data_IF_802366123979
#
_entry.id   IF_802366123979
#
_cell.length_a   1.000
_cell.length_b   1.000
_cell.length_c   1.000
_cell.angle_alpha   90.00
_cell.angle_beta   90.00
_cell.angle_gamma   90.00
#
_symmetry.space_group_name_H-M   'P 1'
#
loop_
_entity.id
_entity.type
_entity.pdbx_description
1 polymer ?
#
# COMPACT_ATOMS: atom_id res chain seq x y z
N UNK A 1 28.09 -45.55 -3.93
CA UNK A 1 28.29 -44.06 -2.74
C UNK A 1 27.87 -43.13 -3.76
N UNK A 2 26.85 -42.79 -4.14
CA UNK A 2 26.87 -41.44 -5.02
C UNK A 2 26.46 -40.40 -4.15
N UNK A 3 26.96 -39.62 -3.69
CA UNK A 3 26.59 -38.33 -2.98
C UNK A 3 26.32 -37.39 -3.90
N UNK A 4 25.04 -37.03 -3.50
CA UNK A 4 24.17 -35.88 -4.39
C UNK A 4 25.07 -35.19 -3.95
N UNK A 5 25.51 -34.27 -4.30
CA UNK A 5 25.80 -32.84 -4.85
C UNK A 5 24.54 -32.01 -4.42
N UNK A 6 24.65 -31.17 -2.91
CA UNK A 6 23.33 -30.60 -3.02
C UNK A 6 23.90 -28.60 -3.49
N UNK A 7 23.72 -28.78 -4.57
CA UNK A 7 23.94 -27.12 -5.13
C UNK A 7 23.10 -26.11 -4.53
N UNK A 8 23.68 -25.58 -3.95
CA UNK A 8 23.20 -24.43 -2.71
C UNK A 8 23.09 -23.25 -3.65
N UNK A 9 21.82 -22.92 -3.69
CA UNK A 9 21.49 -21.46 -4.89
C UNK A 9 22.24 -20.28 -3.75
N UNK A 10 23.19 -19.18 -4.44
CA UNK A 10 23.87 -18.13 -3.87
C UNK A 10 22.08 -17.75 -3.15
N UNK A 11 21.75 -17.49 -1.57
CA UNK A 11 20.63 -16.68 -1.37
C UNK A 11 20.82 -15.18 -1.71
N UNK A 12 20.36 -14.81 -2.70
CA UNK A 12 20.87 -13.02 -2.93
C UNK A 12 19.93 -12.21 -1.13
N UNK A 13 20.99 -12.22 -0.45
CA UNK A 13 20.40 -10.98 0.55
C UNK A 13 19.58 -10.16 0.16
N UNK A 14 18.73 -10.16 0.52
CA UNK A 14 17.70 -8.53 0.17
C UNK A 14 18.32 -7.73 0.61
N UNK A 15 18.29 -6.36 -0.22
CA UNK A 15 18.86 -4.96 0.76
C UNK A 15 17.65 -4.99 1.67
N UNK A 16 18.46 -4.40 2.76
CA UNK A 16 17.99 -3.74 3.74
C UNK A 16 17.13 -2.69 3.70
N UNK A 17 16.13 -2.37 4.22
CA UNK A 17 15.36 -1.36 4.01
C UNK A 17 16.17 -0.07 4.60
N UNK A 18 16.23 1.14 3.57
CA UNK A 18 16.67 2.37 4.51
C UNK A 18 15.68 3.09 5.96
N UNK A 19 14.26 2.87 5.97
CA UNK A 19 13.28 3.28 6.66
C UNK A 19 12.82 1.74 7.06
N UNK A 20 13.15 1.32 8.25
CA UNK A 20 13.18 -0.21 8.77
C UNK A 20 11.53 -0.48 8.85
N UNK A 21 10.85 0.51 8.99
CA UNK A 21 9.01 0.03 8.81
C UNK A 21 8.09 1.08 8.15
N UNK A 22 7.15 1.00 7.79
CA UNK A 22 6.21 1.30 7.33
C UNK A 22 5.94 3.17 7.92
N UNK A 23 5.89 2.99 9.11
CA UNK A 23 5.89 3.75 10.51
C UNK A 23 6.87 4.68 10.17
N UNK A 24 7.74 4.78 10.47
CA UNK A 24 9.06 4.72 9.85
C UNK A 24 9.20 5.74 8.66
N UNK A 25 9.17 5.38 7.23
CA UNK A 25 8.98 5.76 6.08
C UNK A 25 7.98 7.01 6.36
N UNK A 26 6.87 6.77 6.42
CA UNK A 26 5.41 7.73 6.94
C UNK A 26 6.09 8.54 7.32
N UNK A 27 6.65 8.95 8.56
CA UNK A 27 6.48 9.73 9.42
C UNK A 27 7.99 10.56 9.40
N UNK A 28 9.00 9.94 8.69
CA UNK A 28 10.50 10.47 8.38
C UNK A 28 10.86 10.88 7.00
N UNK A 29 9.46 10.60 6.33
CA UNK A 29 9.77 10.59 4.31
C UNK A 29 8.66 11.14 4.03
N UNK A 30 7.57 10.44 4.24
CA UNK A 30 6.38 10.61 3.14
C UNK A 30 5.73 12.15 3.74
N UNK A 31 5.49 12.01 5.08
CA UNK A 31 4.59 13.38 5.66
C UNK A 31 5.28 14.60 5.40
N UNK A 32 6.93 14.53 5.46
CA UNK A 32 7.40 15.53 5.50
C UNK A 32 8.09 16.52 4.08
N UNK A 33 7.68 15.27 3.29
CA UNK A 33 8.27 15.60 1.89
C UNK A 33 7.02 15.97 0.96
N UNK A 34 5.54 15.34 1.23
CA UNK A 34 4.70 15.22 0.02
C UNK A 34 3.70 16.47 0.76
N UNK A 35 3.79 17.31 1.55
CA UNK A 35 2.73 18.32 1.94
C UNK A 35 2.20 18.93 1.17
N UNK A 36 0.64 19.10 1.79
CA UNK A 36 -0.31 19.59 0.99
C UNK A 36 -1.39 20.85 2.36
N UNK A 37 -1.80 21.31 1.72
CA UNK A 37 -2.71 22.71 2.43
C UNK A 37 -3.81 21.46 2.40
N UNK A 38 -3.95 20.97 4.09
CA UNK A 38 -5.36 20.37 4.43
C UNK A 38 -7.01 20.81 4.11
N UNK A 39 -7.35 20.51 4.06
CA UNK A 39 -9.11 20.91 3.86
C UNK A 39 -9.01 21.14 2.41
N UNK A 40 -10.57 21.39 1.96
CA UNK A 40 -10.94 21.35 0.20
C UNK A 40 -10.19 20.15 -0.03
N UNK A 41 -9.50 19.95 -1.27
CA UNK A 41 -9.19 18.83 -2.31
C UNK A 41 -8.30 18.08 -0.98
N UNK A 42 -7.68 18.04 -0.04
CA UNK A 42 -6.55 17.49 0.53
C UNK A 42 -7.74 17.27 1.73
N UNK A 43 -6.99 15.73 2.15
CA UNK A 43 -7.46 15.15 3.59
C UNK A 43 -6.06 14.39 3.77
N UNK A 44 -5.95 14.46 4.84
CA UNK A 44 -5.42 13.26 5.90
C UNK A 44 -5.84 13.21 7.62
N UNK A 45 -5.69 12.64 8.28
CA UNK A 45 -5.89 12.01 9.12
C UNK A 45 -4.33 11.31 10.57
N UNK A 46 -4.24 12.50 11.20
CA UNK A 46 -3.48 12.11 11.98
C UNK A 46 -3.06 10.89 12.34
N UNK A 47 -4.11 10.12 13.07
CA UNK A 47 -4.34 8.72 13.13
C UNK A 47 -4.66 7.77 11.99
N UNK A 48 -4.21 8.20 11.28
CA UNK A 48 -3.49 7.09 9.52
C UNK A 48 -3.99 5.51 9.60
N UNK A 49 -2.95 5.44 11.01
CA UNK A 49 -3.05 3.65 11.07
C UNK A 49 -4.37 3.13 11.84
N UNK A 50 -5.39 3.66 11.40
CA UNK A 50 -6.89 3.38 11.95
C UNK A 50 -7.36 3.33 10.75
N UNK A 51 -6.99 3.93 9.37
CA UNK A 51 -7.29 3.49 8.44
C UNK A 51 -7.05 1.84 7.33
N UNK A 52 -7.81 1.31 7.07
CA UNK A 52 -6.63 0.00 6.85
C UNK A 52 -6.07 -0.17 5.05
N UNK A 53 -7.17 0.67 4.28
CA UNK A 53 -6.91 1.19 3.06
C UNK A 53 -5.83 2.36 2.74
N UNK A 54 -5.71 3.08 3.98
CA UNK A 54 -4.34 3.92 3.97
C UNK A 54 -3.16 2.99 4.04
N UNK A 55 -3.15 2.33 5.16
CA UNK A 55 -2.10 1.63 5.58
C UNK A 55 -1.95 0.60 4.06
N UNK A 56 -2.34 -0.11 3.84
CA UNK A 56 -2.57 -0.49 2.04
C UNK A 56 -1.52 0.03 1.27
N UNK A 57 -2.11 1.06 0.88
CA UNK A 57 -1.39 2.18 -0.08
C UNK A 57 -0.33 2.66 0.17
N UNK A 58 -0.04 3.06 1.60
CA UNK A 58 1.34 3.78 1.99
C UNK A 58 2.14 2.32 2.18
N UNK A 59 1.76 1.11 2.51
CA UNK A 59 2.95 0.08 2.35
C UNK A 59 3.43 -0.52 1.10
N UNK A 60 2.14 -0.18 0.09
CA UNK A 60 2.70 -0.25 -1.55
C UNK A 60 3.90 0.54 -1.87
N UNK A 61 3.58 2.07 -1.63
CA UNK A 61 4.32 3.20 -1.90
C UNK A 61 5.59 3.34 -0.89
N UNK A 62 5.54 2.40 0.51
CA UNK A 62 6.77 2.39 1.02
C UNK A 62 7.83 0.95 0.25
N UNK A 63 7.33 -0.13 -0.04
CA UNK A 63 8.12 -0.96 -0.50
C UNK A 63 8.60 -0.85 -2.21
N UNK A 64 7.45 0.06 -3.05
CA UNK A 64 8.17 0.62 -4.10
C UNK A 64 9.03 1.85 -4.62
N UNK A 65 9.06 2.60 -3.28
CA UNK A 65 10.08 3.16 -2.94
C UNK A 65 11.28 3.15 -2.15
N UNK A 66 11.68 2.09 -1.58
CA UNK A 66 12.52 1.13 -0.81
C UNK A 66 13.46 0.53 -2.36
N UNK A 67 12.72 -0.38 -3.22
CA UNK A 67 13.15 -0.71 -4.49
C UNK A 67 13.50 0.22 -5.37
N UNK A 68 12.96 1.59 -5.66
CA UNK A 68 13.61 2.12 -6.57
C UNK A 68 14.54 3.17 -5.97
N UNK A 69 14.73 3.39 -5.09
CA UNK A 69 15.81 3.99 -4.55
C UNK A 69 17.61 3.40 -5.03
N UNK A 70 16.75 2.00 -5.16
CA UNK A 70 18.38 0.96 -5.47
C UNK A 70 18.62 0.94 -7.30
N UNK A 71 17.63 1.76 -7.97
CA UNK A 71 17.86 1.39 -9.67
C UNK A 71 18.71 2.39 -9.97
N UNK A 72 19.24 2.99 -9.54
CA UNK A 72 20.21 4.22 -9.91
C UNK A 72 19.68 5.68 -10.65
N UNK A 73 20.64 6.13 -11.02
CA UNK A 73 19.34 7.99 -11.04
C UNK A 73 18.64 8.13 -11.67
N UNK A 74 17.25 7.18 -12.82
CA UNK A 74 16.39 7.46 -12.98
C UNK A 74 15.19 6.17 -12.24
N UNK A 75 15.32 5.60 -11.15
CA UNK A 75 14.35 4.94 -10.10
C UNK A 75 13.61 5.45 -9.66
N UNK A 76 13.95 7.49 -8.77
CA UNK A 76 12.85 8.01 -8.22
C UNK A 76 12.24 8.50 -9.12
N UNK A 77 12.34 8.85 -10.20
CA UNK A 77 11.19 9.64 -11.69
C UNK A 77 10.55 8.58 -11.90
N UNK A 78 10.83 6.98 -12.13
CA UNK A 78 10.05 6.27 -12.63
C UNK A 78 9.15 5.97 -11.57
N UNK A 79 9.36 5.87 -10.14
CA UNK A 79 8.90 5.52 -8.66
C UNK A 79 7.22 6.84 -8.93
N UNK A 80 7.58 7.90 -9.34
CA UNK A 80 6.94 8.70 -8.90
C UNK A 80 5.94 8.60 -10.27
N UNK A 81 6.12 8.28 -11.44
CA UNK A 81 5.30 8.07 -12.69
C UNK A 81 4.46 6.82 -12.31
N UNK A 82 5.11 5.91 -11.83
CA UNK A 82 4.72 4.54 -12.15
C UNK A 82 3.41 4.17 -10.53
N UNK A 83 4.07 4.87 -9.51
CA UNK A 83 3.36 4.49 -7.71
C UNK A 83 3.24 5.85 -7.40
N UNK A 84 3.42 6.72 -7.36
CA UNK A 84 3.43 8.03 -5.95
C UNK A 84 2.21 9.19 -6.82
N UNK A 85 2.55 9.15 -8.35
CA UNK A 85 1.23 10.11 -9.16
C UNK A 85 -0.10 9.76 -9.18
N UNK A 86 -0.15 8.34 -9.18
CA UNK A 86 -1.38 7.56 -8.94
C UNK A 86 -1.91 7.28 -8.04
N UNK A 87 -1.36 6.98 -6.75
CA UNK A 87 -2.03 6.96 -5.50
C UNK A 87 -2.10 8.43 -4.68
N UNK A 88 -1.00 9.34 -4.92
CA UNK A 88 -1.09 10.36 -3.99
C UNK A 88 -2.71 10.98 -4.39
N UNK A 89 -3.17 11.51 -5.39
CA UNK A 89 -4.60 12.00 -5.27
C UNK A 89 -5.37 11.13 -5.00
N UNK A 90 -5.58 9.90 -4.57
CA UNK A 90 -6.75 8.54 -4.04
C UNK A 90 -6.59 8.39 -2.85
N UNK A 91 -4.96 8.72 -2.32
CA UNK A 91 -5.00 8.81 -0.62
C UNK A 91 -4.86 10.14 -0.24
N UNK A 92 -4.50 11.26 -0.69
CA UNK A 92 -4.90 12.65 -0.01
C UNK A 92 -6.04 12.82 -0.56
N UNK A 93 -7.02 12.52 -1.06
CA UNK A 93 -8.47 13.05 -2.20
C UNK A 93 -9.91 12.95 -1.28
N UNK A 94 -10.37 14.01 -1.45
CA UNK A 94 -12.17 13.94 -1.17
C UNK A 94 -13.05 13.15 -0.78
N UNK A 95 -12.84 11.72 -1.72
CA UNK A 95 -12.99 10.55 -1.93
C UNK A 95 -12.05 9.56 -0.60
N UNK A 96 -11.29 9.78 -0.44
CA UNK A 96 -9.94 8.88 -0.14
C UNK A 96 -10.50 8.12 0.88
N UNK A 97 -9.61 7.46 1.33
CA UNK A 97 -9.67 7.00 2.74
C UNK A 97 -9.67 7.47 4.04
N UNK A 98 -9.50 9.33 4.39
CA UNK A 98 -9.77 10.17 4.96
C UNK A 98 -10.85 10.62 4.57
N UNK A 99 -11.85 10.90 3.77
CA UNK A 99 -12.97 11.37 3.44
C UNK A 99 -13.67 11.76 4.84
N UNK A 100 -14.09 11.61 5.62
CA UNK A 100 -14.63 11.96 6.64
C UNK A 100 -13.75 12.48 7.72
N UNK A 101 -12.32 12.58 7.79
CA UNK A 101 -11.64 12.93 8.89
C UNK A 101 -10.92 14.53 8.56
N UNK A 102 -10.35 14.63 9.39
CA UNK A 102 -9.46 16.28 9.42
C UNK A 102 -8.49 16.01 9.93
N UNK A 103 -7.35 16.68 10.08
CA UNK A 103 -5.70 16.07 10.56
C UNK A 103 -6.00 16.35 11.95
N UNK A 104 -6.62 16.93 12.57
CA UNK A 104 -7.16 16.93 14.50
C UNK A 104 -8.59 15.90 14.62
N UNK A 105 -9.33 15.33 13.77
CA UNK A 105 -10.23 14.53 14.29
C UNK A 105 -10.48 13.41 13.72
N UNK A 106 -10.84 12.12 13.92
CA UNK A 106 -10.87 11.11 13.33
C UNK A 106 -11.95 10.44 13.35
N UNK A 107 -12.63 10.08 12.29
CA UNK A 107 -13.80 9.21 12.00
C UNK A 107 -13.80 7.89 11.43
N UNK A 108 -14.49 7.01 12.36
CA UNK A 108 -14.17 5.35 12.15
C UNK A 108 -15.29 5.25 11.04
N UNK A 109 -15.01 4.86 9.98
CA UNK A 109 -15.78 4.35 8.86
C UNK A 109 -16.42 3.01 9.51
N UNK A 110 -17.60 2.58 9.33
CA UNK A 110 -18.28 1.51 8.93
C UNK A 110 -18.15 0.52 8.22
N UNK A 111 -17.77 -0.56 8.66
CA UNK A 111 -17.77 -1.09 7.17
C UNK A 111 -19.39 -1.97 6.54
N UNK A 112 -18.83 -2.17 5.00
CA UNK A 112 -19.80 -2.44 4.25
C UNK A 112 -20.70 -3.36 5.03
N UNK A 113 -22.10 -3.53 5.01
CA UNK A 113 -22.80 -4.99 5.33
C UNK A 113 -22.53 -6.08 4.18
N UNK A 114 -22.42 -6.65 4.77
CA UNK A 114 -22.21 -8.22 3.33
C UNK A 114 -23.27 -9.04 4.10
N UNK A 115 -24.60 -9.45 2.91
CA UNK A 115 -25.33 -10.79 2.99
C UNK A 115 -24.88 -11.87 2.44
N UNK A 116 -24.89 -12.90 3.49
CA UNK A 116 -24.34 -14.24 3.25
C UNK A 116 -24.33 -14.37 2.02
N UNK A 117 -23.37 -15.45 1.66
CA UNK A 117 -23.66 -15.88 -0.25
C UNK A 117 -24.55 -17.20 -0.02
N UNK A 118 -25.63 -17.07 -0.96
CA UNK A 118 -26.29 -18.20 -1.03
C UNK A 118 -25.58 -19.79 -1.40
N UNK A 119 -26.44 -20.69 -1.19
CA UNK A 119 -25.67 -22.04 -1.21
C UNK A 119 -25.58 -22.10 -2.62
N UNK A 120 -24.34 -22.93 -3.33
CA UNK A 120 -24.59 -23.20 -4.80
C UNK A 120 -24.23 -22.02 -5.67
N UNK A 121 -24.01 -20.96 -4.82
CA UNK A 121 -23.54 -19.50 -5.64
C UNK A 121 -22.24 -19.53 -6.52
N UNK A 122 -21.18 -20.07 -6.08
CA UNK A 122 -19.47 -20.18 -6.28
C UNK A 122 -19.01 -21.31 -6.60
N UNK A 123 -20.14 -22.81 -6.64
CA UNK A 123 -19.68 -23.82 -7.26
C UNK A 123 -19.93 -23.74 -8.66
N UNK A 124 -18.82 -23.74 -9.00
CA UNK A 124 -18.33 -23.27 -10.89
C UNK A 124 -18.99 -24.91 -11.51
N UNK A 125 -20.07 -25.33 -10.50
CA UNK A 125 -20.93 -26.99 -11.73
C UNK A 125 -21.92 -25.97 -12.28
N UNK A 126 -21.65 -25.32 -13.61
CA UNK A 126 -22.49 -25.66 -14.69
C UNK A 126 -22.08 -26.20 -15.73
N UNK A 127 -22.40 -27.29 -15.79
CA UNK A 127 -21.66 -28.32 -16.80
C UNK A 127 -21.73 -29.53 -17.06
N UNK A 128 -22.66 -30.75 -16.44
CA UNK A 128 -22.83 -31.45 -16.77
C UNK A 128 -24.55 -31.53 -17.07
N UNK A 129 -24.97 -30.93 -17.92
CA UNK A 129 -26.59 -31.27 -18.71
C UNK A 129 -26.57 -31.47 -20.12
N UNK A 130 -26.48 -33.17 -20.25
CA UNK A 130 -26.76 -33.63 -21.31
C UNK A 130 -27.74 -34.43 -21.56
#
# INVERSE_FOLDING_TARGET
MSELQKDSQPVTESPKPLYPSLTDWVTRHFVPMFRRTLGGEFRWCAQWWRHAEAISRLQSLWYSWEAARLQGATGMGLWYRDHLDHQLPVLLGPRGPFYQCTEDEHLEARPARLAPVPDGWWDGSEGDRR
#
